data_IF_514463727620
#
_entry.id   IF_514463727620
#
_cell.length_a   1.000
_cell.length_b   1.000
_cell.length_c   1.000
_cell.angle_alpha   90.00
_cell.angle_beta   90.00
_cell.angle_gamma   90.00
#
_symmetry.space_group_name_H-M   'P 1'
#
loop_
_entity.id
_entity.type
_entity.pdbx_description
1 polymer ?
#
# COMPACT_ATOMS: atom_id res chain seq x y z
N UNK A 1 -18.83 -0.08 19.52
CA UNK A 1 -17.55 -0.57 18.82
C UNK A 1 -17.50 -0.04 17.82
N UNK A 2 -15.97 -0.03 17.20
CA UNK A 2 -15.25 0.40 16.07
C UNK A 2 -14.47 -0.63 15.62
N UNK A 3 -14.89 -1.30 14.40
CA UNK A 3 -14.64 -2.13 13.48
C UNK A 3 -13.06 -1.31 12.40
N UNK A 4 -12.22 -2.10 12.19
CA UNK A 4 -10.66 -2.18 11.88
C UNK A 4 -10.76 -2.59 10.28
N UNK A 5 -10.51 -1.85 9.24
CA UNK A 5 -10.41 -2.70 7.93
C UNK A 5 -9.20 -2.49 7.53
N UNK A 6 -8.27 -3.50 6.86
CA UNK A 6 -6.64 -3.54 6.44
C UNK A 6 -6.90 -3.49 4.85
N UNK A 7 -6.89 -2.87 4.10
CA UNK A 7 -6.89 -3.49 2.38
C UNK A 7 -5.51 -2.98 2.05
N UNK A 8 -5.19 -3.61 1.40
CA UNK A 8 -3.39 -4.03 0.55
C UNK A 8 -3.69 -4.83 -0.61
N UNK A 9 -3.20 -3.45 -1.41
CA UNK A 9 -3.52 -4.11 -3.29
C UNK A 9 -2.10 -4.20 -3.73
N UNK A 10 -2.26 -5.47 -4.33
CA UNK A 10 -0.92 -5.93 -4.97
C UNK A 10 -0.13 -5.14 -6.24
N UNK A 11 0.73 -4.87 -5.57
CA UNK A 11 1.02 -4.42 -7.30
C UNK A 11 0.49 -3.90 -7.79
N UNK A 12 0.10 -2.12 -6.88
CA UNK A 12 -0.66 -1.03 -7.35
C UNK A 12 0.49 -0.09 -6.78
N UNK A 13 1.09 0.59 -8.22
CA UNK A 13 1.98 1.42 -8.20
C UNK A 13 1.49 3.00 -7.68
N UNK A 14 2.53 3.74 -6.99
CA UNK A 14 2.32 4.64 -6.23
C UNK A 14 1.75 5.63 -7.19
N UNK A 15 2.19 6.15 -8.38
CA UNK A 15 1.75 6.63 -9.40
C UNK A 15 0.30 6.07 -9.65
N UNK A 16 -0.71 5.21 -9.79
CA UNK A 16 -1.43 5.06 -10.37
C UNK A 16 -2.74 5.72 -9.68
N UNK A 17 -2.75 6.78 -8.71
CA UNK A 17 -3.46 7.10 -7.64
C UNK A 17 -3.58 8.18 -8.29
N UNK A 18 -4.77 8.80 -8.58
CA UNK A 18 -5.27 10.07 -9.50
C UNK A 18 -4.27 10.20 -10.36
N UNK A 19 -3.66 11.58 -10.60
CA UNK A 19 -2.99 12.35 -11.70
C UNK A 19 -1.59 12.00 -11.63
N UNK A 20 -0.69 10.93 -11.20
CA UNK A 20 0.27 11.09 -10.69
C UNK A 20 1.32 10.66 -11.77
N UNK A 21 0.36 9.72 -12.26
CA UNK A 21 1.54 9.26 -13.64
C UNK A 21 1.35 10.04 -14.64
N UNK A 22 2.30 10.25 -15.80
CA UNK A 22 2.17 10.69 -17.17
C UNK A 22 1.05 10.28 -18.04
N UNK A 23 0.94 9.36 -17.51
CA UNK A 23 -0.46 8.06 -18.39
C UNK A 23 -1.49 8.02 -17.17
N UNK A 24 -1.97 8.51 -16.74
CA UNK A 24 -2.81 8.71 -15.37
C UNK A 24 -4.18 7.36 -16.03
N UNK A 25 -4.43 6.30 -14.63
CA UNK A 25 -5.60 5.20 -14.87
C UNK A 25 -6.70 5.93 -14.44
N UNK A 26 -7.91 5.79 -14.48
CA UNK A 26 -9.22 6.14 -13.71
C UNK A 26 -9.29 4.93 -12.52
N UNK A 27 -9.38 5.66 -11.48
CA UNK A 27 -9.48 5.56 -9.84
C UNK A 27 -10.23 6.13 -9.13
N UNK A 28 -11.87 6.47 -9.66
CA UNK A 28 -13.17 7.29 -9.10
C UNK A 28 -13.19 7.01 -7.88
N UNK A 29 -13.51 5.69 -7.38
CA UNK A 29 -13.87 5.31 -5.62
C UNK A 29 -12.46 5.65 -4.91
N UNK A 30 -11.32 5.62 -5.49
CA UNK A 30 -10.15 5.28 -4.14
C UNK A 30 -9.97 7.27 -4.67
N UNK A 31 -9.99 7.80 -5.31
CA UNK A 31 -10.00 9.66 -5.94
C UNK A 31 -10.58 10.15 -4.34
N UNK A 32 -12.12 9.71 -4.80
CA UNK A 32 -12.77 10.00 -4.02
C UNK A 32 -13.10 9.95 -2.49
N UNK A 33 -12.67 9.02 -2.57
CA UNK A 33 -12.26 8.38 -0.96
C UNK A 33 -10.97 9.40 -0.01
N UNK A 34 -9.97 9.55 -1.13
CA UNK A 34 -8.72 10.50 -1.01
C UNK A 34 -8.96 11.85 -0.39
N UNK A 35 -9.70 12.07 -1.45
CA UNK A 35 -10.53 13.86 -0.76
C UNK A 35 -11.71 14.35 -0.54
N UNK A 36 -12.61 12.84 -0.21
CA UNK A 36 -13.74 13.76 0.95
C UNK A 36 -12.94 12.98 2.11
N UNK A 37 -12.92 11.37 2.89
CA UNK A 37 -12.32 10.65 3.75
C UNK A 37 -11.40 10.53 4.49
N UNK A 38 -9.96 10.54 2.97
CA UNK A 38 -8.75 10.21 4.05
C UNK A 38 -7.69 10.78 4.31
N UNK A 39 -6.35 10.71 4.85
CA UNK A 39 -5.54 11.50 5.25
C UNK A 39 -4.32 10.55 4.30
N UNK A 40 -4.00 10.95 3.20
CA UNK A 40 -3.49 10.30 2.33
C UNK A 40 -1.79 10.92 3.45
N UNK A 41 -0.85 9.77 2.90
CA UNK A 41 0.51 9.87 3.63
C UNK A 41 1.56 9.17 2.08
N UNK A 42 2.05 10.88 1.73
CA UNK A 42 2.92 11.00 1.21
C UNK A 42 4.52 9.82 1.72
N UNK A 43 5.13 9.81 0.70
CA UNK A 43 6.57 9.25 0.33
C UNK A 43 6.40 7.95 1.45
N UNK A 44 5.68 6.84 1.87
CA UNK A 44 5.28 5.78 2.51
C UNK A 44 5.79 5.09 1.90
N UNK A 45 6.96 4.09 2.58
CA UNK A 45 7.89 3.43 1.46
C UNK A 45 7.32 2.19 2.68
N UNK A 46 7.51 0.99 1.43
CA UNK A 46 7.69 -0.80 2.10
C UNK A 46 9.12 -0.79 2.77
N UNK A 47 9.08 -2.02 3.67
CA UNK A 47 10.27 -2.39 4.60
C UNK A 47 11.02 -3.65 3.59
N UNK A 48 10.32 -4.67 3.69
CA UNK A 48 10.25 -6.17 3.20
C UNK A 48 9.74 -6.15 1.63
N UNK A 49 10.38 -6.89 0.25
CA UNK A 49 9.66 -7.14 -0.61
C UNK A 49 10.14 -8.37 -1.12
N UNK A 50 9.18 -8.88 -2.31
CA UNK A 50 7.56 -8.27 -2.28
C UNK A 50 6.91 -9.78 -1.60
N UNK A 51 5.55 -8.67 -1.47
CA UNK A 51 4.01 -9.54 -1.44
C UNK A 51 4.11 -10.33 -0.23
N UNK A 52 4.74 -11.81 0.26
CA UNK A 52 4.72 -12.09 1.81
C UNK A 52 5.76 -11.38 2.62
N UNK A 53 6.94 -11.14 1.92
CA UNK A 53 7.94 -10.63 3.05
C UNK A 53 7.15 -9.41 3.83
N UNK A 54 6.53 -8.41 2.66
CA UNK A 54 5.84 -7.12 3.12
C UNK A 54 4.58 -7.01 3.88
N UNK A 55 3.85 -8.19 3.44
CA UNK A 55 2.62 -8.64 4.74
C UNK A 55 3.09 -8.99 5.99
N UNK A 56 4.35 -9.83 5.67
CA UNK A 56 4.37 -10.37 7.25
C UNK A 56 5.35 -8.93 7.88
N UNK A 57 5.66 -8.28 7.15
CA UNK A 57 6.63 -6.91 8.47
C UNK A 57 5.40 -6.24 8.62
N UNK A 58 3.92 -6.05 7.69
CA UNK A 58 2.74 -5.32 8.45
C UNK A 58 2.38 -6.12 9.42
N UNK A 59 1.50 -7.46 9.39
CA UNK A 59 1.18 -8.14 10.24
C UNK A 59 1.76 -8.58 11.56
N UNK A 60 3.05 -8.49 11.85
CA UNK A 60 3.62 -8.05 12.68
C UNK A 60 4.56 -7.27 13.26
N UNK A 61 4.89 -6.11 12.64
CA UNK A 61 4.80 -4.85 12.65
C UNK A 61 6.50 -4.74 12.98
N UNK A 62 7.21 -5.72 12.58
CA UNK A 62 8.66 -5.96 12.76
C UNK A 62 9.23 -6.08 11.02
N UNK A 63 10.17 -5.07 11.06
CA UNK A 63 11.41 -5.48 9.58
C UNK A 63 11.87 -6.86 9.66
N UNK A 64 11.39 -7.76 8.61
CA UNK A 64 11.55 -8.90 8.45
C UNK A 64 13.62 -8.80 7.67
N UNK A 65 13.69 -7.85 6.44
CA UNK A 65 14.98 -7.91 6.21
C UNK A 65 15.91 -7.49 6.85
N UNK A 66 16.82 -8.80 6.63
CA UNK A 66 17.46 -9.74 6.02
C UNK A 66 16.86 -11.17 6.58
N UNK A 67 16.22 -11.67 7.29
CA UNK A 67 15.74 -12.50 7.97
C UNK A 67 14.59 -13.37 7.58
N UNK A 68 14.08 -12.86 6.53
CA UNK A 68 12.95 -13.29 5.94
C UNK A 68 12.83 -12.63 4.43
N UNK A 69 13.82 -13.81 3.56
CA UNK A 69 13.92 -13.00 2.35
C UNK A 69 12.54 -14.06 1.48
N UNK A 70 11.87 -13.31 0.07
CA UNK A 70 11.10 -14.00 -0.78
C UNK A 70 11.72 -15.46 -1.00
N UNK A 71 10.48 -16.12 -1.05
CA UNK A 71 11.01 -17.81 -1.35
C UNK A 71 9.92 -18.06 -2.95
N UNK A 72 9.85 -18.50 -3.63
CA UNK A 72 9.41 -18.93 -5.17
C UNK A 72 8.28 -19.61 -4.54
#
# INVERSE_FOLDING_TARGET
MKNIVLLITDTFRYDNLGERARRPIRTPMLDKFETERATAVDKFYMSSFPTVPHRTDIMTGTVGWPHYPWQP
#
